data_IF_033137338623
#
_entry.id   IF_033137338623
#
_cell.length_a   1.000
_cell.length_b   1.000
_cell.length_c   1.000
_cell.angle_alpha   90.00
_cell.angle_beta   90.00
_cell.angle_gamma   90.00
#
_symmetry.space_group_name_H-M   'P 1'
#
loop_
_entity.id
_entity.type
_entity.pdbx_description
1 polymer ?
#
# COMPACT_ATOMS: atom_id res chain seq x y z
N UNK A 1 -6.29 22.06 3.36
CA UNK A 1 -5.18 21.26 2.67
C UNK A 1 -5.31 21.33 0.93
N UNK A 2 -4.40 21.51 -0.06
CA UNK A 2 -4.47 21.76 -1.11
C UNK A 2 -3.96 20.14 -1.48
N UNK A 3 -5.25 19.22 -2.35
CA UNK A 3 -4.68 18.03 -2.37
C UNK A 3 -4.37 17.52 -4.15
N UNK A 4 -3.96 18.75 -4.59
CA UNK A 4 -3.82 18.67 -6.19
C UNK A 4 -2.41 18.15 -6.07
N UNK A 5 -1.04 18.29 -5.66
CA UNK A 5 -0.17 17.53 -5.55
C UNK A 5 -0.14 15.75 -5.61
N UNK A 6 -0.88 15.58 -4.41
CA UNK A 6 -1.76 14.08 -4.14
C UNK A 6 -2.24 12.95 -4.81
N UNK A 7 -3.36 14.16 -5.75
CA UNK A 7 -3.83 13.76 -6.76
C UNK A 7 -2.51 13.05 -8.29
N UNK A 8 -2.11 14.23 -8.26
CA UNK A 8 -1.22 14.14 -9.32
C UNK A 8 -0.25 13.06 -9.11
N UNK A 9 0.44 12.88 -8.34
CA UNK A 9 0.98 12.06 -7.80
C UNK A 9 0.45 10.50 -7.91
N UNK A 10 -0.84 10.16 -7.12
CA UNK A 10 -1.37 9.25 -7.64
C UNK A 10 -2.43 8.72 -8.83
N UNK A 11 -2.06 9.84 -9.67
CA UNK A 11 -2.77 9.23 -10.99
C UNK A 11 -1.48 8.99 -11.81
N UNK A 12 -0.24 9.71 -11.53
CA UNK A 12 0.76 9.14 -12.17
C UNK A 12 1.42 7.77 -11.67
N UNK A 13 1.15 7.50 -10.62
CA UNK A 13 1.35 5.86 -10.38
C UNK A 13 0.63 4.61 -10.45
N UNK A 14 -0.30 5.48 -10.58
CA UNK A 14 -1.58 4.59 -10.97
C UNK A 14 -2.13 4.08 -12.21
N UNK A 15 -1.32 5.13 -13.18
CA UNK A 15 -1.62 4.98 -14.52
C UNK A 15 -0.65 3.80 -15.20
N UNK A 16 0.16 3.60 -14.39
CA UNK A 16 1.11 2.94 -14.67
C UNK A 16 0.62 1.27 -14.46
N UNK A 17 0.34 0.21 -15.37
CA UNK A 17 0.00 -1.04 -14.86
C UNK A 17 0.96 -1.84 -14.49
N UNK A 18 2.33 -1.41 -14.59
CA UNK A 18 3.77 -2.50 -13.84
C UNK A 18 3.82 -1.66 -12.46
N UNK A 19 2.79 -0.96 -11.87
CA UNK A 19 2.90 -0.54 -10.85
C UNK A 19 1.76 -0.53 -10.01
N UNK A 20 0.43 -0.72 -10.39
CA UNK A 20 -0.80 -0.86 -10.04
C UNK A 20 -1.99 -1.95 -10.71
N UNK A 21 -2.76 -2.15 -10.76
CA UNK A 21 -3.78 -3.37 -11.21
C UNK A 21 -5.20 -2.96 -10.89
N UNK A 22 -6.43 -2.92 -11.29
CA UNK A 22 -7.09 -2.27 -10.78
C UNK A 22 -7.49 -0.93 -9.69
N UNK A 23 -8.00 -1.87 -8.56
CA UNK A 23 -8.50 -0.73 -7.67
C UNK A 23 -6.78 -0.69 -6.53
N UNK A 24 -5.86 -1.26 -6.92
CA UNK A 24 -4.68 -1.43 -6.10
C UNK A 24 -4.05 -0.69 -5.59
N UNK A 25 -3.24 -0.45 -4.87
CA UNK A 25 -2.38 0.83 -3.93
C UNK A 25 -3.55 1.88 -3.39
N UNK A 26 -2.66 2.80 -2.40
CA UNK A 26 -3.50 3.74 -1.84
C UNK A 26 -2.16 4.63 -1.74
N UNK A 27 -2.34 6.05 -1.57
CA UNK A 27 -1.42 7.29 -1.53
C UNK A 27 -2.37 8.38 -0.36
N UNK A 28 -1.23 8.77 0.48
CA UNK A 28 -1.79 9.69 1.32
C UNK A 28 -0.88 11.23 1.38
N UNK A 29 -1.65 12.15 2.33
CA UNK A 29 -0.73 13.48 2.86
C UNK A 29 -1.19 13.99 3.83
N UNK A 30 -0.56 14.12 4.73
CA UNK A 30 -0.91 15.01 6.02
C UNK A 30 0.00 15.59 6.50
N UNK A 31 -0.32 16.57 7.30
CA UNK A 31 0.45 17.69 8.65
C UNK A 31 0.54 16.96 9.94
N UNK A 32 0.47 17.51 11.05
CA UNK A 32 0.61 17.51 12.03
C UNK A 32 -0.82 16.85 13.07
N UNK A 33 -1.93 16.89 12.14
CA UNK A 33 -3.08 17.31 12.80
C UNK A 33 -4.03 16.09 11.89
N UNK A 34 -3.87 16.70 10.61
CA UNK A 34 -4.82 15.78 9.53
C UNK A 34 -3.96 14.41 8.61
N UNK A 35 -4.46 13.40 8.16
CA UNK A 35 -4.64 12.78 7.17
C UNK A 35 -5.18 12.19 6.03
N UNK A 36 -4.94 13.14 5.03
CA UNK A 36 -5.99 12.56 3.55
C UNK A 36 -5.17 11.20 3.31
N UNK A 37 -6.11 10.29 2.76
CA UNK A 37 -5.79 8.45 2.45
C UNK A 37 -6.75 8.35 1.73
N UNK A 38 -6.38 7.61 0.05
CA UNK A 38 -7.38 7.34 -0.72
C UNK A 38 -8.66 6.82 -0.42
N UNK A 39 -9.71 6.85 -0.46
CA UNK A 39 -11.18 6.36 0.33
C UNK A 39 -10.76 4.82 -0.84
N UNK A 40 -11.08 4.02 0.01
CA UNK A 40 -11.94 2.35 -0.53
C UNK A 40 -12.94 2.50 -1.58
N UNK A 41 -12.36 1.80 -2.33
CA UNK A 41 -12.97 1.29 -3.92
C UNK A 41 -12.70 2.60 -4.96
N UNK A 42 -11.48 3.20 -4.82
CA UNK A 42 -11.59 4.48 -6.12
C UNK A 42 -10.34 3.82 -6.16
N UNK A 43 -9.90 4.47 -7.88
CA UNK A 43 -8.85 3.72 -8.44
C UNK A 43 -7.72 5.13 -8.39
N UNK A 44 -6.43 4.76 -8.06
CA UNK A 44 -5.38 5.91 -8.46
C UNK A 44 -5.46 6.51 -9.32
N UNK A 45 -5.32 5.92 -9.97
CA UNK A 45 -4.99 6.70 -12.47
C UNK A 45 -5.97 7.66 -12.34
N UNK A 46 -7.27 7.47 -11.29
CA UNK A 46 -8.19 8.67 -12.23
C UNK A 46 -8.35 9.24 -10.65
N UNK A 47 -8.30 9.23 -9.09
CA UNK A 47 -8.97 9.76 -8.15
C UNK A 47 -8.60 11.21 -8.09
N UNK A 48 -9.83 11.86 -7.77
CA UNK A 48 -9.81 13.06 -7.99
C UNK A 48 -9.86 13.25 -6.32
N UNK A 49 -9.55 14.84 -5.71
CA UNK A 49 -9.60 15.17 -4.50
C UNK A 49 -10.79 14.74 -3.48
N UNK A 50 -12.10 15.03 -3.90
CA UNK A 50 -13.12 14.76 -3.32
C UNK A 50 -13.14 12.82 -2.73
N UNK A 51 -12.50 12.45 -3.36
CA UNK A 51 -12.36 11.23 -3.11
C UNK A 51 -11.43 10.88 -2.13
N UNK A 52 -10.73 11.17 -1.62
CA UNK A 52 -9.15 11.20 -0.63
C UNK A 52 -10.59 11.40 1.21
N UNK A 53 -10.13 10.25 2.11
CA UNK A 53 -10.98 10.56 2.87
C UNK A 53 -9.80 11.50 4.29
N UNK A 54 -10.59 12.69 4.83
CA UNK A 54 -10.01 13.36 5.47
C UNK A 54 -10.30 12.51 7.05
N UNK A 55 -9.15 12.18 8.05
CA UNK A 55 -9.28 11.81 9.20
C UNK A 55 -8.25 12.29 10.43
N UNK A 56 -8.67 11.97 11.27
CA UNK A 56 -7.77 12.82 12.84
C UNK A 56 -6.59 11.90 12.84
N UNK A 57 -5.34 12.35 13.06
CA UNK A 57 -4.11 11.49 13.08
C UNK A 57 -4.18 11.24 14.87
N UNK A 58 -4.58 12.53 16.03
CA UNK A 58 -4.62 12.02 17.01
C UNK A 58 -5.86 10.75 17.59
N UNK A 59 -6.67 10.26 16.98
CA UNK A 59 -7.54 9.67 16.87
C UNK A 59 -6.86 8.14 16.24
N UNK A 60 -6.09 7.83 14.85
CA UNK A 60 -5.39 7.36 14.69
C UNK A 60 -4.10 6.71 15.49
N UNK A 61 -3.77 8.03 15.77
CA UNK A 61 -2.35 7.37 17.22
C UNK A 61 -2.80 6.88 18.32
N UNK A 62 -4.27 7.03 19.00
CA UNK A 62 -4.83 6.30 20.07
C UNK A 62 -5.03 4.54 19.59
N UNK A 63 -5.38 4.14 18.23
CA UNK A 63 -5.67 3.41 17.91
C UNK A 63 -4.62 2.40 18.33
N UNK A 64 -3.33 2.75 18.29
CA UNK A 64 -2.07 2.16 18.52
C UNK A 64 -1.63 1.73 19.89
N UNK A 65 -2.65 2.51 20.78
CA UNK A 65 -2.16 2.83 22.15
C UNK A 65 -3.39 1.31 22.48
N UNK A 66 -4.55 1.26 21.88
CA UNK A 66 -5.81 0.73 22.29
C UNK A 66 -5.17 -0.95 22.40
N UNK A 67 -5.61 -1.99 23.69
CA UNK A 67 -5.77 -3.05 23.76
C UNK A 67 -6.98 -3.76 23.68
N UNK A 68 -6.80 -4.49 21.99
CA UNK A 68 -7.82 -5.06 21.54
C UNK A 68 -7.74 -6.48 21.82
N UNK A 69 -9.02 -7.25 21.94
CA UNK A 69 -8.89 -8.24 21.84
C UNK A 69 -8.17 -9.46 21.16
N UNK A 70 -7.92 -10.64 21.97
CA UNK A 70 -7.14 -11.57 21.27
C UNK A 70 -7.87 -12.38 19.77
N UNK A 71 -9.75 -12.51 20.07
CA UNK A 71 -9.90 -12.79 19.17
C UNK A 71 -10.33 -12.30 17.71
N UNK A 72 -9.96 -12.64 16.54
CA UNK A 72 -9.27 -11.88 15.89
C UNK A 72 -10.93 -11.50 14.67
N UNK A 73 -11.47 -11.80 14.91
CA UNK A 73 -12.83 -11.12 14.66
C UNK A 73 -13.69 -10.01 15.23
N UNK A 74 -13.29 -10.62 16.62
CA UNK A 74 -13.70 -9.25 17.23
C UNK A 74 -12.59 -7.94 17.53
N UNK A 75 -10.96 -8.55 17.69
CA UNK A 75 -10.26 -7.54 17.10
C UNK A 75 -10.76 -6.47 16.01
N UNK A 76 -10.59 -7.00 14.87
CA UNK A 76 -10.86 -6.62 13.71
C UNK A 76 -12.13 -5.61 13.21
N UNK A 77 -13.19 -5.98 13.97
CA UNK A 77 -14.91 -5.43 14.06
C UNK A 77 -14.22 -3.65 15.11
N UNK A 78 -13.56 -3.73 16.41
CA UNK A 78 -13.20 -3.31 17.33
C UNK A 78 -12.04 -2.21 16.54
N UNK A 79 -11.24 -2.67 15.95
CA UNK A 79 -10.29 -1.70 15.46
C UNK A 79 -11.13 -0.81 13.93
N UNK A 80 -11.85 -1.90 13.49
CA UNK A 80 -12.78 -1.21 12.12
C UNK A 80 -13.31 -0.11 12.40
N UNK A 81 -13.93 -0.14 13.51
CA UNK A 81 -14.93 0.86 14.19
C UNK A 81 -14.19 2.31 14.57
N UNK A 82 -12.96 1.98 15.17
CA UNK A 82 -12.28 3.16 15.61
C UNK A 82 -11.51 3.85 14.33
N UNK A 83 -11.05 2.70 13.51
CA UNK A 83 -10.55 3.51 12.19
C UNK A 83 -11.63 4.77 11.52
N UNK A 84 -13.02 3.89 11.70
CA UNK A 84 -14.07 4.89 11.36
C UNK A 84 -14.70 6.00 11.80
N UNK A 85 -14.31 6.15 13.72
CA UNK A 85 -14.63 7.02 14.46
C UNK A 85 -13.47 7.86 13.94
N UNK A 86 -12.01 7.92 13.58
CA UNK A 86 -11.32 8.53 13.41
C UNK A 86 -11.90 9.54 11.65
N UNK A 87 -12.50 9.03 11.45
CA UNK A 87 -12.67 9.98 10.12
C UNK A 87 -13.30 11.40 9.91
N UNK A 88 -13.08 12.44 9.85
CA UNK A 88 -13.28 13.87 9.74
C UNK A 88 -13.64 14.36 8.62
N UNK A 89 -13.92 14.21 7.36
CA UNK A 89 -14.64 14.11 6.37
C UNK A 89 -16.07 14.46 6.80
N UNK A 90 -17.21 15.40 6.07
CA UNK A 90 -17.82 15.80 6.03
C UNK A 90 -18.71 14.81 5.71
N UNK A 91 -18.83 13.72 4.88
CA UNK A 91 -19.07 12.95 4.17
C UNK A 91 -18.85 11.86 5.18
N UNK A 92 -19.78 11.28 5.95
CA UNK A 92 -19.12 10.17 7.09
C UNK A 92 -19.88 8.62 6.35
N UNK A 93 -19.94 8.85 5.01
CA UNK A 93 -20.19 7.12 4.42
C UNK A 93 -18.84 7.27 3.80
N UNK A 94 -17.89 7.57 3.58
CA UNK A 94 -16.48 7.75 2.99
C UNK A 94 -15.70 6.19 3.47
N UNK A 95 -15.64 5.80 3.52
CA UNK A 95 -14.41 4.79 3.88
C UNK A 95 -12.80 4.99 3.42
N UNK A 96 -12.22 4.77 4.72
CA UNK A 96 -10.68 5.44 4.22
C UNK A 96 -10.20 3.61 3.47
N UNK A 97 -8.36 3.35 3.36
CA UNK A 97 -8.06 2.58 2.81
C UNK A 97 -7.95 1.84 4.00
N UNK A 98 -7.93 0.23 3.87
CA UNK A 98 -8.14 -0.31 4.87
C UNK A 98 -6.45 -0.11 5.57
N UNK A 99 -5.74 0.31 4.83
CA UNK A 99 -4.03 0.68 5.27
C UNK A 99 -3.77 2.06 5.90
N UNK A 100 -4.63 2.81 6.23
CA UNK A 100 -5.02 4.19 6.72
C UNK A 100 -4.47 4.32 7.88
N UNK A 101 -4.29 3.41 8.92
CA UNK A 101 -3.55 3.16 10.24
C UNK A 101 -1.83 3.48 9.69
N UNK A 102 -1.93 2.23 9.18
CA UNK A 102 -0.12 2.19 8.40
C UNK A 102 0.36 3.71 7.69
N UNK A 103 -0.41 4.02 6.75
CA UNK A 103 0.07 5.56 6.63
C UNK A 103 0.07 6.54 7.40
N UNK A 104 -0.40 6.57 8.78
CA UNK A 104 -0.28 7.69 9.07
C UNK A 104 1.37 7.20 10.13
N UNK A 105 1.63 6.00 10.24
CA UNK A 105 2.99 5.44 10.84
C UNK A 105 3.83 6.44 10.54
N UNK A 106 3.88 6.32 8.99
CA UNK A 106 4.84 7.06 8.54
C UNK A 106 5.01 8.47 9.32
N UNK A 107 6.64 9.25 9.41
CA UNK A 107 7.03 10.07 9.96
C UNK A 107 6.69 11.27 8.88
N UNK A 108 7.11 10.74 7.55
CA UNK A 108 6.81 11.35 6.47
C UNK A 108 5.86 12.48 6.19
N UNK A 109 5.38 13.28 5.29
CA UNK A 109 4.06 14.07 4.87
C UNK A 109 3.80 13.32 3.72
N UNK A 110 4.54 12.51 2.49
CA UNK A 110 3.49 12.01 1.73
C UNK A 110 3.71 10.20 1.79
N UNK A 111 3.12 9.42 1.49
CA UNK A 111 3.01 7.94 1.74
C UNK A 111 2.67 7.66 0.48
N UNK A 112 3.55 6.79 -0.74
CA UNK A 112 2.93 5.84 -1.95
C UNK A 112 2.97 4.77 -0.92
N UNK A 113 1.82 3.51 -1.46
CA UNK A 113 1.81 2.43 -1.59
C UNK A 113 1.35 1.81 -2.32
N UNK A 114 1.95 1.12 -3.48
CA UNK A 114 1.93 0.61 -4.71
C UNK A 114 2.17 -1.00 -4.49
N UNK A 115 2.14 -1.90 -5.82
CA UNK A 115 2.16 -3.06 -6.05
C UNK A 115 2.90 -3.78 -7.58
N UNK A 116 4.18 -2.97 -7.48
CA UNK A 116 4.94 -2.97 -8.97
C UNK A 116 5.31 -4.32 -9.02
N UNK A 117 5.10 -5.23 -10.02
CA UNK A 117 5.62 -6.42 -10.60
C UNK A 117 6.77 -6.94 -10.27
N UNK A 118 7.71 -6.19 -10.60
CA UNK A 118 9.16 -6.37 -10.24
C UNK A 118 8.73 -6.14 -8.38
N UNK A 119 8.72 -5.87 -7.85
CA UNK A 119 8.94 -6.14 -6.19
C UNK A 119 8.05 -7.06 -5.82
N UNK A 120 6.79 -7.10 -6.70
CA UNK A 120 6.45 -8.67 -6.15
C UNK A 120 6.77 -9.96 -6.66
N UNK A 121 7.80 -9.56 -8.05
CA UNK A 121 8.51 -10.83 -8.45
C UNK A 121 9.48 -10.93 -6.92
N UNK A 122 9.77 -9.78 -6.29
CA UNK A 122 10.91 -10.44 -5.21
C UNK A 122 10.46 -10.93 -4.04
N UNK A 123 9.73 -10.06 -3.61
CA UNK A 123 8.92 -10.02 -2.32
C UNK A 123 8.22 -11.38 -2.12
N UNK A 124 7.82 -11.72 -3.09
CA UNK A 124 6.94 -13.42 -3.41
C UNK A 124 8.17 -14.20 -3.45
N UNK A 125 9.28 -14.36 -3.85
CA UNK A 125 10.46 -15.61 -4.07
C UNK A 125 10.69 -16.05 -2.98
N UNK A 126 11.16 -17.32 -2.90
CA UNK A 126 12.51 -18.00 -2.04
C UNK A 126 13.58 -17.29 -1.59
N UNK A 127 13.82 -16.68 -0.15
CA UNK A 127 15.09 -16.42 0.44
C UNK A 127 14.81 -14.84 -0.43
N UNK A 128 13.25 -14.26 -0.23
CA UNK A 128 12.97 -12.60 -0.73
C UNK A 128 13.96 -11.41 0.15
N UNK A 129 13.74 -12.06 1.61
CA UNK A 129 14.50 -10.89 2.28
C UNK A 129 15.92 -10.88 2.73
N UNK A 130 16.49 -12.13 2.91
CA UNK A 130 18.12 -12.23 2.03
C UNK A 130 18.62 -11.43 0.94
N UNK A 131 17.68 -11.51 -0.15
CA UNK A 131 18.06 -11.03 -1.48
C UNK A 131 17.73 -9.60 -1.48
N UNK A 132 16.31 -9.58 -0.63
CA UNK A 132 16.49 -7.69 -0.36
C UNK A 132 17.28 -7.02 -0.09
N UNK A 133 17.76 -7.46 1.27
CA UNK A 133 18.78 -6.87 2.16
C UNK A 133 20.33 -7.08 0.99
N UNK A 134 20.19 -7.73 0.56
CA UNK A 134 21.84 -7.73 -0.76
C UNK A 134 21.52 -6.58 -1.55
N UNK A 135 20.07 -6.51 -2.29
CA UNK A 135 19.87 -5.69 -3.64
C UNK A 135 20.17 -4.36 -3.09
N UNK A 136 19.16 -4.14 -1.90
CA UNK A 136 18.28 -2.98 -1.75
C UNK A 136 19.48 -1.95 -0.44
N UNK A 137 19.85 -2.98 0.38
CA UNK A 137 20.54 -2.46 1.97
C UNK A 137 19.49 -2.84 3.13
N UNK A 138 20.56 -2.77 4.23
CA UNK A 138 19.43 -2.92 5.29
C UNK A 138 18.69 -1.51 5.80
N UNK A 139 18.82 -0.52 5.06
CA UNK A 139 17.95 0.97 5.06
C UNK A 139 16.45 0.56 4.97
N UNK A 140 16.35 -0.59 3.85
CA UNK A 140 14.61 -1.01 3.32
C UNK A 140 14.05 -2.14 4.51
N UNK A 141 13.29 -1.46 5.10
CA UNK A 141 12.45 -2.65 5.96
C UNK A 141 12.12 -3.54 5.76
N UNK A 142 11.99 -4.60 6.03
CA UNK A 142 11.45 -5.73 5.55
C UNK A 142 10.08 -6.11 6.75
N UNK A 143 9.21 -6.25 6.34
CA UNK A 143 8.04 -7.39 6.67
C UNK A 143 7.50 -8.42 6.71
N UNK A 144 7.58 -9.28 7.62
CA UNK A 144 7.39 -10.70 6.98
C UNK A 144 5.87 -10.51 6.36
N UNK A 145 5.59 -11.91 6.31
CA UNK A 145 3.80 -12.15 5.20
C UNK A 145 2.80 -11.81 6.78
N UNK A 146 2.04 -11.44 6.63
CA UNK A 146 1.28 -10.99 8.08
C UNK A 146 -0.24 -11.02 7.61
N UNK A 147 -1.45 -11.24 7.83
CA UNK A 147 -2.88 -10.33 7.81
C UNK A 147 -2.86 -9.11 7.75
N UNK A 148 -3.76 -8.32 7.12
CA UNK A 148 -4.20 -6.84 6.87
C UNK A 148 -5.26 -7.31 7.84
N UNK A 149 -4.65 -4.96 8.37
CA UNK A 149 -5.63 -4.75 9.24
C UNK A 149 -4.50 -4.54 10.45
N UNK A 150 -5.28 -4.51 11.99
CA UNK A 150 -4.70 -4.50 12.98
C UNK A 150 -3.48 -5.32 12.96
N UNK A 151 -3.09 -6.77 13.02
CA UNK A 151 -2.29 -7.10 13.06
C UNK A 151 -0.63 -6.55 12.27
N UNK A 152 -0.76 -5.89 10.83
CA UNK A 152 -0.02 -5.30 10.40
C UNK A 152 -0.04 -4.08 10.54
N UNK A 153 -0.52 -3.24 10.79
CA UNK A 153 -0.10 -2.05 11.69
C UNK A 153 0.53 -2.34 13.01
N UNK A 154 0.48 -3.03 13.47
CA UNK A 154 0.84 -3.42 14.93
C UNK A 154 2.58 -4.21 14.72
N UNK A 155 3.01 -4.95 14.02
CA UNK A 155 4.11 -5.27 13.19
C UNK A 155 4.57 -4.68 12.47
N UNK A 156 3.94 -3.18 11.81
CA UNK A 156 5.29 -2.15 11.12
C UNK A 156 5.64 -1.35 12.58
N UNK A 157 4.72 -0.83 13.16
CA UNK A 157 4.77 0.36 14.20
C UNK A 157 6.16 -0.25 15.47
N UNK A 158 6.16 -2.04 15.58
CA UNK A 158 6.92 -2.18 16.58
C UNK A 158 8.24 -2.45 15.35
N UNK A 159 8.58 -3.13 14.22
CA UNK A 159 9.61 -2.63 13.37
C UNK A 159 10.17 -1.40 12.69
N UNK A 160 9.43 -0.63 12.51
CA UNK A 160 9.56 1.08 12.26
C UNK A 160 9.87 1.50 13.80
N UNK A 161 10.04 1.17 15.02
CA UNK A 161 10.42 2.22 15.81
C UNK A 161 11.94 1.41 16.34
N UNK A 162 11.98 -0.17 16.22
CA UNK A 162 13.13 -0.85 16.02
C UNK A 162 13.83 0.11 14.95
N UNK A 163 13.61 0.32 13.70
CA UNK A 163 14.42 0.60 12.88
C UNK A 163 15.30 1.88 13.31
N UNK A 164 13.98 2.82 13.59
CA UNK A 164 14.29 3.94 14.07
C UNK A 164 15.13 4.19 15.28
N UNK A 165 15.31 2.99 16.01
CA UNK A 165 16.24 3.03 17.43
C UNK A 165 17.88 2.39 16.91
N UNK A 166 18.21 1.61 15.89
CA UNK A 166 19.35 0.99 15.13
C UNK A 166 20.06 2.08 14.09
N UNK A 167 19.27 2.65 13.37
CA UNK A 167 19.30 3.97 11.90
C UNK A 167 19.51 5.33 12.32
N UNK A 168 18.78 5.34 14.08
CA UNK A 168 18.81 6.99 14.38
C UNK A 168 17.81 8.06 13.55
N UNK A 169 17.12 7.20 11.96
CA UNK A 169 16.26 8.03 11.26
C UNK A 169 14.80 6.99 11.09
N UNK A 170 13.73 7.68 10.72
CA UNK A 170 12.25 7.24 10.72
C UNK A 170 12.40 6.30 9.21
N UNK A 171 11.82 5.07 9.14
CA UNK A 171 11.39 4.60 8.12
C UNK A 171 10.88 5.21 6.55
N UNK A 172 11.79 5.12 5.55
CA UNK A 172 11.41 5.83 4.29
C UNK A 172 10.75 4.69 2.98
N UNK A 173 11.57 3.33 3.35
CA UNK A 173 11.15 2.12 2.18
C UNK A 173 10.74 1.11 3.23
N UNK A 174 9.66 0.37 2.89
CA UNK A 174 9.08 -0.42 3.44
C UNK A 174 8.63 -1.60 2.45
N UNK A 175 9.44 -2.71 2.45
CA UNK A 175 8.55 -4.30 1.44
C UNK A 175 7.85 -4.68 2.54
N UNK A 176 6.56 -5.16 2.17
CA UNK A 176 5.65 -6.42 2.46
C UNK A 176 5.61 -7.78 1.99
N UNK A 177 5.83 -8.18 2.24
CA UNK A 177 6.28 -9.76 2.09
C UNK A 177 4.94 -10.77 1.09
N UNK A 178 5.03 -10.70 0.19
CA UNK A 178 3.66 -11.24 -0.98
C UNK A 178 3.00 -10.21 -1.31
N UNK A 179 3.26 -9.06 -1.35
CA UNK A 179 2.02 -7.91 -0.80
C UNK A 179 2.74 -6.77 -1.93
N UNK A 180 3.87 -5.77 -1.36
CA UNK A 180 4.23 -4.64 -2.10
C UNK A 180 5.06 -3.50 -1.20
N UNK A 181 5.21 -2.61 -1.63
CA UNK A 181 6.41 -1.24 -1.62
C UNK A 181 5.40 -0.45 -0.83
N UNK A 182 5.93 0.02 0.04
CA UNK A 182 5.60 1.75 0.94
C UNK A 182 6.87 2.52 0.68
N UNK A 183 6.48 3.85 0.27
CA UNK A 183 7.69 4.71 0.26
C UNK A 183 6.90 6.03 0.54
N UNK A 184 7.72 6.66 1.75
CA UNK A 184 7.23 8.31 2.51
C UNK A 184 8.56 9.00 2.59
N UNK A 185 8.37 9.64 2.20
CA UNK A 185 8.79 11.36 1.79
C UNK A 185 8.14 12.56 2.12
N UNK A 186 9.13 13.57 2.21
CA UNK A 186 8.43 14.96 2.45
C UNK A 186 8.30 15.62 1.22
N UNK A 187 8.30 15.09 0.31
CA UNK A 187 8.06 15.96 -1.30
C UNK A 187 7.42 14.38 -2.37
N UNK A 188 6.85 14.77 -3.30
CA UNK A 188 6.77 13.77 -3.93
C UNK A 188 7.71 13.44 -5.14
N UNK A 189 8.53 14.64 -5.59
CA UNK A 189 9.95 14.60 -5.81
C UNK A 189 11.13 13.14 -5.17
N UNK A 190 11.17 13.30 -3.96
CA UNK A 190 12.00 12.39 -3.00
C UNK A 190 11.24 11.29 -3.17
N UNK A 191 9.52 11.22 -3.25
CA UNK A 191 8.91 9.60 -3.51
C UNK A 191 9.40 8.97 -4.65
N UNK A 192 9.64 9.95 -5.56
CA UNK A 192 10.52 9.08 -7.10
C UNK A 192 11.69 9.00 -7.25
N UNK A 193 12.77 9.73 -6.32
CA UNK A 193 14.16 9.22 -6.38
C UNK A 193 13.86 7.77 -5.50
N UNK A 194 13.19 7.86 -4.33
CA UNK A 194 13.65 6.82 -3.54
C UNK A 194 12.67 5.33 -4.21
N UNK A 195 11.38 5.53 -4.65
CA UNK A 195 10.89 4.63 -5.73
C UNK A 195 11.51 4.10 -6.94
N UNK A 196 11.82 5.11 -7.99
CA UNK A 196 13.04 4.86 -9.09
C UNK A 196 14.33 4.29 -8.86
N UNK A 197 14.89 4.28 -7.34
CA UNK A 197 15.99 4.04 -6.95
C UNK A 197 15.74 2.36 -6.91
N UNK A 198 14.90 1.91 -5.81
CA UNK A 198 14.60 0.51 -6.03
C UNK A 198 13.82 -0.80 -6.80
N UNK A 199 13.36 0.12 -7.98
CA UNK A 199 12.43 -0.09 -9.45
C UNK A 199 13.82 -0.47 -10.34
N UNK A 200 15.03 0.78 -10.48
CA UNK A 200 16.05 0.19 -11.10
C UNK A 200 17.53 -0.48 -10.81
N UNK A 201 17.51 -0.99 -9.09
CA UNK A 201 18.19 -2.17 -8.79
C UNK A 201 17.59 -3.50 -9.02
N UNK A 202 16.26 -3.63 -9.22
CA UNK A 202 15.70 -4.66 -9.16
C UNK A 202 15.36 -5.16 -10.81
N UNK A 203 15.25 -3.63 -11.79
CA UNK A 203 15.15 -4.18 -13.04
C UNK A 203 16.57 -4.81 -13.34
N UNK A 204 17.74 -4.51 -13.14
CA UNK A 204 19.27 -4.67 -13.23
C UNK A 204 19.21 -6.46 -12.72
N UNK A 205 18.63 -7.28 -11.99
CA UNK A 205 18.49 -8.41 -11.83
C UNK A 205 17.16 -9.45 -13.13
N UNK A 206 17.11 -8.93 -13.93
CA UNK A 206 15.70 -9.09 -14.56
C UNK A 206 16.63 -9.73 -15.62
N UNK A 207 16.52 -11.33 -15.88
CA UNK A 207 17.37 -12.09 -16.66
C UNK A 207 16.28 -12.29 -17.67
N UNK A 208 15.52 -12.29 -17.85
CA UNK A 208 14.60 -12.65 -18.87
C UNK A 208 13.44 -11.75 -18.93
N UNK A 209 12.90 -10.93 -19.73
CA UNK A 209 11.53 -10.75 -19.68
C UNK A 209 10.23 -11.72 -20.25
N UNK A 210 9.22 -11.62 -19.41
CA UNK A 210 7.95 -12.32 -20.34
C UNK A 210 7.74 -11.43 -21.54
N UNK A 211 7.22 -12.47 -22.69
CA UNK A 211 6.96 -11.89 -23.69
C UNK A 211 5.14 -11.64 -23.56
N UNK A 212 4.77 -10.25 -23.60
CA UNK A 212 3.70 -9.83 -23.14
C UNK A 212 2.81 -8.51 -24.41
N UNK A 213 3.40 -9.06 -25.63
CA UNK A 213 2.71 -9.13 -26.99
C UNK A 213 1.36 -9.87 -27.19
N UNK A 214 0.43 -8.93 -27.54
CA UNK A 214 -1.19 -9.57 -28.32
C UNK A 214 -1.16 -10.94 -28.52
N UNK A 215 -1.20 -12.18 -28.26
CA UNK A 215 -1.19 -13.08 -28.49
C UNK A 215 -2.23 -13.20 -29.68
N UNK A 216 -2.11 -13.70 -30.27
CA UNK A 216 -3.44 -13.97 -31.67
C UNK A 216 -3.84 -15.23 -31.27
N UNK A 217 -5.31 -14.79 -30.43
CA UNK A 217 -6.18 -15.77 -29.88
C UNK A 217 -7.39 -16.05 -30.65
N UNK A 218 -8.08 -17.00 -30.77
CA UNK A 218 -9.32 -17.37 -31.85
C UNK A 218 -10.50 -16.97 -30.96
N UNK A 219 -11.55 -16.40 -31.66
CA UNK A 219 -12.74 -15.59 -30.62
C UNK A 219 -13.05 -16.70 -29.64
N UNK A 220 -12.96 -18.00 -30.00
CA UNK A 220 -13.36 -19.15 -29.07
C UNK A 220 -12.55 -19.07 -27.44
N UNK A 221 -10.97 -18.89 -27.80
CA UNK A 221 -10.09 -18.84 -26.63
C UNK A 221 -10.57 -17.44 -25.86
N UNK A 222 -10.49 -16.53 -26.60
CA UNK A 222 -11.13 -15.23 -26.10
C UNK A 222 -12.44 -15.30 -25.19
N UNK A 223 -13.19 -16.30 -25.65
CA UNK A 223 -14.83 -16.22 -25.11
C UNK A 223 -14.71 -16.69 -23.78
N UNK A 224 -13.70 -18.19 -24.23
CA UNK A 224 -13.52 -18.89 -22.80
C UNK A 224 -12.76 -18.28 -22.03
N UNK A 225 -11.74 -17.58 -21.72
CA UNK A 225 -10.95 -16.41 -21.31
C UNK A 225 -11.52 -15.62 -20.40
N UNK A 226 -12.67 -15.07 -20.92
CA UNK A 226 -13.80 -13.91 -20.60
C UNK A 226 -14.62 -14.82 -19.46
N UNK A 227 -15.52 -16.10 -20.06
CA UNK A 227 -15.72 -17.28 -19.02
C UNK A 227 -15.21 -17.48 -17.57
N UNK A 228 -14.14 -17.60 -17.85
CA UNK A 228 -12.80 -18.35 -17.20
C UNK A 228 -13.16 -16.97 -15.44
N UNK A 229 -12.52 -16.00 -16.61
CA UNK A 229 -12.36 -14.71 -15.38
C UNK A 229 -13.76 -14.36 -14.83
N UNK A 230 -14.58 -14.43 -15.54
CA UNK A 230 -16.10 -14.05 -14.47
C UNK A 230 -16.66 -15.27 -13.36
N UNK A 231 -16.12 -16.81 -14.25
CA UNK A 231 -16.40 -17.56 -12.76
C UNK A 231 -15.45 -16.93 -11.32
N UNK A 232 -14.54 -16.82 -11.97
CA UNK A 232 -13.36 -16.49 -10.46
C UNK A 232 -13.56 -15.47 -9.80
N UNK A 233 -14.29 -14.71 -10.33
CA UNK A 233 -14.56 -13.29 -10.01
C UNK A 233 -15.60 -13.06 -9.09
N UNK A 234 -16.58 -14.31 -9.27
CA UNK A 234 -17.52 -15.14 -8.12
C UNK A 234 -17.38 -15.45 -7.35
N UNK A 235 -16.34 -16.45 -7.31
CA UNK A 235 -15.66 -17.37 -6.41
C UNK A 235 -14.91 -16.54 -5.00
N UNK A 236 -14.38 -16.02 -5.35
CA UNK A 236 -13.30 -14.68 -4.57
C UNK A 236 -14.61 -13.76 -3.45
N UNK A 237 -15.69 -13.68 -4.07
CA UNK A 237 -16.52 -12.92 -3.44
C UNK A 237 -17.53 -13.69 -1.97
N UNK A 238 -16.98 -14.91 -2.29
CA UNK A 238 -17.45 -16.14 -1.28
C UNK A 238 -16.63 -16.42 -0.17
N UNK A 239 -15.07 -15.70 -0.44
CA UNK A 239 -14.32 -16.20 1.14
C UNK A 239 -13.43 -14.31 1.51
N UNK A 240 -14.49 -13.66 1.07
CA UNK A 240 -13.67 -12.67 2.51
C UNK A 240 -14.74 -12.38 3.39
#
# INVERSE_FOLDING_TARGET
MDLSTLVKMSNTYGSNPAYVLAGGGNTSVKDDTTLYVKGSGTQLATIKSEEFVEMSRARLNEIMKTDYPEDDVKRESLYLADVMAAVTDADKTKRPSVEALLHNLFAYTYVLHVHPTLVNGLTCGKGAKELSEQLLGKEVLWIDICKPGYTLARICYEKMNAYKEEFGKDVQVLLLQNHGIFVAANTVEEIGVLFDGVISKLEKQVKRTADVSDAVTSEKEQAAAVSYTHLRAHETSLHL
#
